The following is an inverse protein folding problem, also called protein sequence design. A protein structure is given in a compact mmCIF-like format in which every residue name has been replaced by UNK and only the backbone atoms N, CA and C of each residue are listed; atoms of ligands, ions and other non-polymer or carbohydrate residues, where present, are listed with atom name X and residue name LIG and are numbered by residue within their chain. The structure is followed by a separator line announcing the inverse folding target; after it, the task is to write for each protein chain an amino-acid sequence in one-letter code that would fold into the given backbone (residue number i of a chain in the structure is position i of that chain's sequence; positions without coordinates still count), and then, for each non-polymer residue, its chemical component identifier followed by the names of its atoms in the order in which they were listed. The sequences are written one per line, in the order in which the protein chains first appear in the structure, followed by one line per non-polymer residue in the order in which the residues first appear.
data_IF_357672688459
#
_entry.id   IF_357672688459
#
_cell.length_a   1.000
_cell.length_b   1.000
_cell.length_c   1.000
_cell.angle_alpha   90.00
_cell.angle_beta   90.00
_cell.angle_gamma   90.00
#
_symmetry.space_group_name_H-M   'P 1'
#
loop_
_entity.id
_entity.type
_entity.pdbx_description
1 polymer ?
#
# COMPACT_ATOMS: atom_id res chain seq x y z
N UNK A 1 17.47 -6.85 7.09
CA UNK A 1 16.89 -5.16 7.22
C UNK A 1 15.47 -5.39 7.00
N UNK A 2 14.40 -5.55 7.79
CA UNK A 2 12.91 -5.81 7.47
C UNK A 2 12.78 -4.57 7.86
N UNK A 3 12.59 -3.93 6.66
CA UNK A 3 11.48 -2.51 5.86
C UNK A 3 9.77 -3.18 6.47
N UNK A 4 9.54 -2.51 6.94
CA UNK A 4 7.90 -2.56 7.01
C UNK A 4 7.04 -1.50 6.07
N UNK A 5 7.21 -2.72 4.76
CA UNK A 5 6.57 -2.23 3.66
C UNK A 5 5.21 -2.24 4.00
N UNK A 6 4.17 -0.99 3.45
CA UNK A 6 2.68 -0.86 3.89
C UNK A 6 2.44 -1.75 2.32
N UNK A 7 1.59 -2.53 2.42
CA UNK A 7 1.18 -2.84 0.77
C UNK A 7 -0.57 -2.85 0.98
N UNK A 8 -1.22 -2.86 0.07
CA UNK A 8 -2.54 -2.29 -0.36
C UNK A 8 -3.15 -3.77 -1.12
N UNK A 9 -4.08 -4.22 -1.14
CA UNK A 9 -4.87 -5.29 -2.22
C UNK A 9 -5.35 -4.27 -3.63
N UNK A 10 -5.22 -5.08 -4.72
CA UNK A 10 -5.45 -4.43 -5.29
C UNK A 10 -7.16 -4.00 -5.61
N UNK A 11 -8.09 -4.65 -4.73
CA UNK A 11 -9.07 -4.59 -4.83
C UNK A 11 -9.67 -3.76 -3.97
N UNK A 12 -8.89 -2.92 -2.96
CA UNK A 12 -9.46 -1.80 -2.61
C UNK A 12 -9.81 -0.61 -2.79
N UNK A 13 -10.32 0.28 -2.42
CA UNK A 13 -10.30 1.93 -2.79
C UNK A 13 -9.27 2.72 -2.87
N UNK A 14 -8.56 3.56 -4.06
CA UNK A 14 -7.81 4.86 -3.72
C UNK A 14 -8.01 5.49 -2.58
N UNK A 15 -9.38 5.36 -2.21
CA UNK A 15 -9.33 6.31 -0.71
C UNK A 15 -8.78 5.47 0.39
N UNK A 16 -9.29 4.37 0.57
CA UNK A 16 -8.14 3.42 1.67
C UNK A 16 -6.95 3.42 1.51
N UNK A 17 -6.55 3.78 0.16
CA UNK A 17 -5.09 3.69 -0.35
C UNK A 17 -4.32 5.37 0.51
N UNK A 18 -5.04 6.35 0.09
CA UNK A 18 -4.84 7.84 0.74
C UNK A 18 -4.83 7.65 2.38
N UNK A 19 -5.57 7.01 2.89
CA UNK A 19 -5.99 7.35 4.68
C UNK A 19 -4.79 6.23 5.16
N UNK A 20 -4.74 5.01 4.18
CA UNK A 20 -3.52 4.27 4.50
C UNK A 20 -2.22 5.00 4.25
N UNK A 21 -1.94 5.85 3.66
CA UNK A 21 -0.44 6.83 3.53
C UNK A 21 -0.82 7.70 4.43
N UNK A 22 -1.36 8.32 4.83
CA UNK A 22 -1.63 9.50 6.00
C UNK A 22 -1.73 9.13 7.00
N UNK A 23 -2.08 7.95 7.40
CA UNK A 23 -2.55 7.49 8.68
C UNK A 23 -1.11 6.55 9.17
N UNK A 24 -0.24 5.84 8.52
CA UNK A 24 1.08 5.44 8.46
C UNK A 24 2.08 6.19 8.55
N UNK A 25 1.91 7.59 8.70
CA UNK A 25 3.34 8.81 8.79
C UNK A 25 3.30 9.41 7.88
N UNK A 26 2.21 9.65 7.04
CA UNK A 26 2.95 10.61 5.15
C UNK A 26 3.61 9.38 3.94
N UNK A 27 3.20 8.61 3.78
CA UNK A 27 3.82 7.51 3.15
C UNK A 27 3.77 7.95 1.62
N UNK A 28 5.16 8.30 0.84
CA UNK A 28 4.66 8.57 -0.55
C UNK A 28 4.87 7.57 -1.48
N UNK A 29 4.56 6.22 -1.11
CA UNK A 29 4.64 5.18 -1.82
C UNK A 29 4.01 4.11 -0.89
N UNK A 30 3.03 3.16 -1.65
CA UNK A 30 2.25 1.76 -1.35
C UNK A 30 2.44 0.70 -2.42
N UNK A 31 3.30 -0.34 -1.71
CA UNK A 31 3.09 -1.62 -2.69
C UNK A 31 1.71 -2.27 -3.14
N UNK A 32 1.29 -2.34 -4.27
CA UNK A 32 0.20 -2.97 -4.99
C UNK A 32 0.07 -4.81 -4.58
N UNK A 33 -0.76 -5.23 -3.86
CA UNK A 33 -0.23 -6.78 -3.61
C UNK A 33 -2.21 -7.13 -4.57
N UNK A 34 -1.69 -8.58 -4.95
CA UNK A 34 -3.01 -9.17 -5.48
C UNK A 34 -2.53 -10.80 -5.58
N UNK A 35 -3.32 -11.44 -4.55
CA UNK A 35 -3.40 -12.70 -4.07
C UNK A 35 -1.79 -13.00 -3.64
N UNK A 36 -1.51 -12.19 -3.02
CA UNK A 36 -0.10 -12.29 -2.29
C UNK A 36 1.38 -11.88 -3.30
N UNK A 37 0.66 -11.81 -4.45
CA UNK A 37 1.85 -11.53 -5.22
C UNK A 37 1.65 -9.52 -5.65
N UNK A 38 3.28 -9.36 -5.99
CA UNK A 38 2.83 -7.80 -5.88
C UNK A 38 3.06 -7.59 -7.47
N UNK A 39 1.71 -6.71 -7.54
CA UNK A 39 1.70 -6.22 -8.86
C UNK A 39 1.67 -5.18 -9.12
N UNK A 40 2.25 -4.08 -8.46
CA UNK A 40 2.46 -2.72 -8.57
C UNK A 40 2.83 -1.87 -7.57
N UNK A 41 3.34 -0.50 -8.00
CA UNK A 41 3.07 0.66 -6.84
C UNK A 41 2.20 1.58 -6.70
N UNK A 42 1.89 2.31 -5.86
CA UNK A 42 0.91 3.73 -5.65
C UNK A 42 1.39 4.31 -5.30
#
# INVERSE_FOLDING_TARGET
MTKNVITINMEQTIVDAAKIMVDSGSIGCLVVTDNGNVVGIL
#
